data_IF_244490812796
#
_entry.id   IF_244490812796
#
_cell.length_a   1.000
_cell.length_b   1.000
_cell.length_c   1.000
_cell.angle_alpha   90.00
_cell.angle_beta   90.00
_cell.angle_gamma   90.00
#
_symmetry.space_group_name_H-M   'P 1'
#
loop_
_entity.id
_entity.type
_entity.pdbx_description
1 polymer ?
#
# COMPACT_ATOMS: atom_id res chain seq x y z
N UNK A 1 -30.31 -14.42 50.85
CA UNK A 1 -28.64 -13.74 49.74
C UNK A 1 -28.24 -15.05 49.56
N UNK A 2 -28.24 -14.79 48.51
CA UNK A 2 -27.59 -16.48 47.19
C UNK A 2 -26.36 -15.12 46.54
N UNK A 3 -25.30 -15.21 47.19
CA UNK A 3 -24.04 -14.88 46.69
C UNK A 3 -23.72 -15.24 44.76
N UNK A 4 -23.84 -14.55 44.04
CA UNK A 4 -23.71 -14.83 42.33
C UNK A 4 -22.27 -14.70 42.19
N UNK A 5 -21.17 -15.22 42.10
CA UNK A 5 -19.68 -15.70 41.61
C UNK A 5 -19.72 -15.21 40.34
N UNK A 6 -20.02 -14.10 39.70
CA UNK A 6 -19.36 -13.74 38.64
C UNK A 6 -17.68 -14.11 37.97
N UNK A 7 -17.64 -15.18 36.97
CA UNK A 7 -16.02 -15.55 36.54
C UNK A 7 -15.65 -14.43 35.93
N UNK A 8 -14.88 -13.77 36.57
CA UNK A 8 -13.99 -13.06 35.26
C UNK A 8 -13.13 -13.86 34.77
N UNK A 9 -13.71 -14.98 32.77
CA UNK A 9 -13.02 -15.26 32.14
C UNK A 9 -11.75 -14.44 31.83
N UNK A 10 -10.34 -14.39 32.11
CA UNK A 10 -9.23 -13.86 31.10
C UNK A 10 -9.38 -13.80 30.21
N UNK A 11 -9.74 -12.92 29.71
CA UNK A 11 -9.17 -12.62 27.68
C UNK A 11 -7.38 -13.38 28.24
N UNK A 12 -7.54 -14.38 27.76
CA UNK A 12 -5.71 -15.05 27.52
C UNK A 12 -5.42 -14.05 26.06
N UNK A 13 -4.49 -13.69 26.56
CA UNK A 13 -3.15 -12.56 25.94
C UNK A 13 -3.08 -13.59 24.81
N UNK A 14 -3.31 -12.87 24.02
CA UNK A 14 -3.05 -13.67 21.99
C UNK A 14 -1.26 -13.72 22.29
N UNK A 15 -1.19 -14.97 21.73
CA UNK A 15 0.56 -14.77 21.21
C UNK A 15 1.34 -14.59 20.17
N UNK A 16 2.71 -13.90 20.33
CA UNK A 16 2.72 -13.84 19.09
C UNK A 16 3.12 -15.23 18.18
N UNK A 17 2.58 -15.09 16.40
CA UNK A 17 3.34 -16.02 15.83
C UNK A 17 4.71 -15.58 15.04
N UNK A 18 5.54 -16.70 15.17
CA UNK A 18 6.29 -17.05 14.12
C UNK A 18 6.50 -17.80 13.01
N UNK A 19 6.75 -17.50 12.07
CA UNK A 19 7.05 -18.78 10.62
C UNK A 19 7.81 -18.23 9.52
N UNK A 20 8.80 -19.15 9.65
CA UNK A 20 9.55 -18.68 8.26
C UNK A 20 8.29 -18.99 6.89
N UNK A 21 9.29 -17.77 6.20
CA UNK A 21 8.40 -17.16 4.77
C UNK A 21 9.07 -17.49 4.02
N UNK A 22 8.78 -16.80 2.45
CA UNK A 22 9.65 -17.06 1.30
C UNK A 22 10.39 -15.31 1.35
N UNK A 23 10.10 -14.24 1.99
CA UNK A 23 10.36 -13.36 2.28
C UNK A 23 11.20 -13.17 3.08
N UNK A 24 11.31 -14.41 4.26
CA UNK A 24 11.93 -13.85 5.57
C UNK A 24 11.35 -14.65 6.98
N UNK A 25 11.86 -14.23 7.74
CA UNK A 25 10.86 -14.72 9.39
C UNK A 25 10.01 -13.75 9.52
N UNK A 26 8.79 -14.34 9.75
CA UNK A 26 7.18 -13.18 9.34
C UNK A 26 6.47 -13.22 11.34
N UNK A 27 6.95 -12.20 11.52
CA UNK A 27 6.49 -12.53 12.50
C UNK A 27 4.91 -11.64 12.85
N UNK A 28 3.88 -12.17 13.53
CA UNK A 28 2.37 -11.64 14.06
C UNK A 28 2.83 -11.75 15.50
N UNK A 29 2.91 -9.96 15.94
CA UNK A 29 2.92 -9.28 17.41
C UNK A 29 1.83 -8.81 17.52
N UNK A 30 1.01 -9.29 18.37
CA UNK A 30 -0.38 -8.53 19.16
C UNK A 30 -0.18 -7.11 20.24
N UNK A 31 -1.24 -6.60 19.44
CA UNK A 31 -1.29 -4.99 19.96
C UNK A 31 -1.55 -5.23 21.25
N UNK A 32 -0.83 -4.51 22.02
CA UNK A 32 -1.17 -4.55 24.15
C UNK A 32 -2.23 -3.64 23.89
N UNK A 33 -2.79 -2.61 23.12
CA UNK A 33 -4.03 -1.75 23.70
C UNK A 33 -5.18 -1.56 22.71
N UNK A 34 -5.46 -2.60 21.33
CA UNK A 34 -6.31 -3.35 20.96
C UNK A 34 -6.24 -4.97 20.53
N UNK A 35 -7.12 -5.27 21.61
CA UNK A 35 -7.30 -6.82 22.07
C UNK A 35 -7.25 -7.78 20.38
N UNK A 36 -7.39 -7.40 19.38
CA UNK A 36 -7.47 -7.97 17.91
C UNK A 36 -6.76 -7.38 17.30
N UNK A 37 -6.20 -6.56 16.82
CA UNK A 37 -4.94 -5.86 16.75
C UNK A 37 -3.54 -6.52 16.40
N UNK A 38 -2.54 -6.53 15.02
CA UNK A 38 -1.75 -7.53 14.93
C UNK A 38 -0.32 -6.47 14.36
N UNK A 39 0.79 -6.13 14.29
CA UNK A 39 1.53 -6.09 13.98
C UNK A 39 2.32 -6.74 13.07
N UNK A 40 2.54 -6.94 11.59
CA UNK A 40 3.54 -7.96 10.81
C UNK A 40 4.85 -7.39 10.86
N UNK A 41 5.54 -8.20 11.36
CA UNK A 41 6.91 -8.10 10.92
C UNK A 41 7.53 -8.81 9.95
N UNK A 42 8.71 -8.53 9.14
CA UNK A 42 9.68 -9.80 8.32
C UNK A 42 10.92 -9.36 8.72
N UNK A 43 11.49 -9.94 9.22
CA UNK A 43 13.19 -10.08 9.31
C UNK A 43 13.30 -8.54 10.82
N UNK A 44 12.24 -9.16 11.05
CA UNK A 44 12.41 -7.43 12.57
C UNK A 44 11.60 -6.37 12.11
N UNK A 45 11.18 -6.00 10.73
CA UNK A 45 11.00 -4.67 10.04
C UNK A 45 9.03 -4.87 10.15
N UNK A 46 8.69 -3.96 10.53
CA UNK A 46 7.09 -3.51 10.72
C UNK A 46 6.82 -3.44 9.04
N UNK A 47 5.87 -4.00 8.57
CA UNK A 47 5.30 -4.31 7.40
C UNK A 47 4.03 -3.71 7.40
N UNK A 48 3.13 -4.14 8.44
CA UNK A 48 1.71 -4.07 8.42
C UNK A 48 1.07 -3.84 10.02
N UNK A 49 0.22 -3.36 9.61
CA UNK A 49 -1.07 -3.31 10.86
C UNK A 49 -2.26 -3.44 10.67
N UNK A 50 -2.75 -4.14 11.29
CA UNK A 50 -4.17 -4.63 10.77
C UNK A 50 -4.90 -4.14 12.60
N UNK A 51 -6.19 -4.18 12.62
CA UNK A 51 -7.13 -4.47 13.28
C UNK A 51 -8.75 -5.24 12.86
N UNK A 52 -8.70 -6.44 13.20
CA UNK A 52 -10.22 -7.56 12.54
C UNK A 52 -10.90 -6.54 13.49
N UNK A 53 -11.15 -6.24 14.48
CA UNK A 53 -12.26 -5.55 14.85
C UNK A 53 -13.00 -3.77 13.95
N UNK A 54 -11.34 -3.50 14.15
CA UNK A 54 -11.89 -1.75 12.97
C UNK A 54 -11.16 -2.14 11.68
N UNK A 55 -11.01 -2.75 10.56
CA UNK A 55 -10.74 -2.76 9.41
C UNK A 55 -10.64 -1.72 8.79
N UNK A 56 -10.88 -0.51 9.40
CA UNK A 56 -11.06 1.14 8.73
C UNK A 56 -9.80 1.44 9.62
N UNK A 57 -8.93 1.12 10.51
CA UNK A 57 -7.83 1.62 11.29
C UNK A 57 -6.57 1.37 10.26
N UNK A 58 -5.64 2.34 9.84
CA UNK A 58 -4.81 2.74 9.28
C UNK A 58 -3.61 3.19 10.31
N UNK A 59 -2.60 2.24 10.73
CA UNK A 59 -1.43 2.37 11.29
C UNK A 59 -0.13 3.50 11.03
N UNK A 60 0.00 3.01 9.75
CA UNK A 60 1.32 3.48 9.06
C UNK A 60 0.96 4.66 8.21
N UNK A 61 1.90 5.40 8.08
CA UNK A 61 1.53 6.96 7.64
C UNK A 61 1.35 6.49 5.81
N UNK A 62 2.34 5.77 5.25
CA UNK A 62 2.08 5.64 3.57
C UNK A 62 0.38 4.61 3.18
N UNK A 63 0.14 4.01 4.56
CA UNK A 63 -1.05 3.41 4.56
C UNK A 63 -2.15 3.59 4.51
N UNK A 64 -2.29 4.80 5.47
CA UNK A 64 -3.08 6.44 5.19
C UNK A 64 -3.33 7.09 4.48
N UNK A 65 -2.03 7.41 3.68
CA UNK A 65 -2.04 8.55 2.35
C UNK A 65 -2.86 7.21 1.01
N UNK A 66 -2.22 5.91 1.18
CA UNK A 66 -3.25 5.24 0.31
C UNK A 66 -5.23 5.32 1.05
N UNK A 67 -5.22 4.86 1.81
CA UNK A 67 -6.54 5.35 2.31
C UNK A 67 -6.80 6.48 2.08
N UNK A 68 -6.60 7.52 1.93
CA UNK A 68 -7.04 8.83 1.08
C UNK A 68 -7.28 9.00 -0.26
N UNK A 69 -6.48 7.88 -1.19
CA UNK A 69 -6.70 7.70 -2.37
C UNK A 69 -7.85 6.90 -2.62
N UNK A 70 -8.17 5.85 -2.01
CA UNK A 70 -8.97 5.24 -1.97
C UNK A 70 -10.13 5.86 -1.89
N UNK A 71 -10.29 6.71 -1.01
CA UNK A 71 -11.46 7.17 -0.40
C UNK A 71 -11.95 8.32 -1.70
N UNK A 72 -11.14 8.59 -2.44
CA UNK A 72 -11.45 9.29 -3.31
C UNK A 72 -11.98 8.93 -4.80
N UNK A 73 -11.73 7.34 -5.12
CA UNK A 73 -11.93 6.63 -6.47
C UNK A 73 -13.53 6.78 -6.95
N UNK A 74 -14.31 6.50 -5.55
CA UNK A 74 -15.30 6.80 -5.89
C UNK A 74 -15.88 7.22 -4.57
N UNK A 75 -17.43 8.01 -4.73
CA UNK A 75 -18.06 8.32 -3.43
C UNK A 75 -18.24 6.96 -2.51
N UNK A 76 -18.50 7.87 -1.22
CA UNK A 76 -18.50 6.43 -0.09
C UNK A 76 -19.94 5.82 -0.31
N UNK A 77 -18.93 4.48 0.10
CA UNK A 77 -19.99 3.21 0.56
C UNK A 77 -20.46 2.67 -1.26
N UNK A 78 -19.37 3.06 -2.35
CA UNK A 78 -19.97 3.00 -3.56
C UNK A 78 -18.51 1.54 -4.00
N UNK A 79 -19.13 0.61 -4.48
CA UNK A 79 -18.02 -0.48 -4.66
C UNK A 79 -17.12 -0.07 -5.77
N UNK A 80 -15.83 -1.01 -5.31
CA UNK A 80 -15.05 -0.65 -6.57
C UNK A 80 -14.57 -1.92 -7.38
N UNK A 81 -13.55 -1.95 -8.17
CA UNK A 81 -12.94 -2.94 -8.80
C UNK A 81 -11.40 -2.44 -8.18
N UNK A 82 -10.40 -3.01 -7.61
CA UNK A 82 -9.27 -3.01 -6.85
C UNK A 82 -8.48 -4.09 -7.04
N UNK A 83 -7.11 -3.54 -7.92
CA UNK A 83 -5.83 -4.86 -7.84
C UNK A 83 -5.01 -4.12 -6.85
N UNK A 84 -4.64 -4.89 -5.85
CA UNK A 84 -3.27 -4.74 -4.86
C UNK A 84 -2.39 -5.55 -5.61
N UNK A 85 -1.54 -4.75 -5.88
CA UNK A 85 0.05 -5.76 -5.92
C UNK A 85 1.02 -5.59 -5.01
N UNK A 86 1.04 -6.42 -4.32
CA UNK A 86 1.62 -6.87 -2.68
C UNK A 86 0.19 -6.63 -2.22
N UNK A 87 0.48 -7.40 0.08
CA UNK A 87 -0.64 -8.14 0.26
C UNK A 87 -0.39 -7.84 1.76
N UNK A 88 0.73 -6.59 2.41
CA UNK A 88 0.69 -6.68 3.68
C UNK A 88 -0.24 -6.98 4.57
N UNK A 89 -0.52 -7.79 4.86
CA UNK A 89 -1.55 -8.31 5.59
C UNK A 89 -2.88 -8.41 5.14
N UNK A 90 -3.08 -8.08 4.10
CA UNK A 90 -4.06 -7.84 2.98
C UNK A 90 -4.78 -6.48 3.58
N UNK A 91 -3.90 -5.53 4.13
CA UNK A 91 -4.40 -4.06 5.34
C UNK A 91 -5.53 -3.15 4.07
N UNK A 92 -4.84 -3.26 2.99
CA UNK A 92 -5.68 -1.72 2.22
C UNK A 92 -6.72 -2.49 1.60
N UNK A 93 -6.88 -4.17 1.65
CA UNK A 93 -7.66 -4.64 0.89
C UNK A 93 -8.72 -4.90 1.91
N UNK A 94 -8.75 -5.00 3.24
CA UNK A 94 -9.71 -4.89 4.04
C UNK A 94 -10.05 -3.47 4.38
N UNK A 95 -9.22 -2.61 4.64
CA UNK A 95 -10.26 -1.24 4.14
C UNK A 95 -10.85 -0.76 2.96
N UNK A 96 -10.57 -1.25 2.20
CA UNK A 96 -11.32 -1.00 0.45
C UNK A 96 -13.11 -1.96 1.27
N UNK A 97 -12.33 -3.09 1.86
CA UNK A 97 -14.23 -3.46 1.88
C UNK A 97 -15.23 -3.35 2.79
N UNK A 98 -14.04 -2.39 4.18
CA UNK A 98 -14.77 -1.85 4.96
C UNK A 98 -15.86 -0.45 4.81
N UNK A 99 -14.79 0.18 3.88
CA UNK A 99 -15.27 1.84 3.48
C UNK A 99 -15.92 1.70 1.91
N UNK A 100 -15.95 0.21 1.03
CA UNK A 100 -16.94 0.36 0.12
C UNK A 100 -16.82 -1.33 -0.28
N UNK A 101 -18.03 -1.66 0.58
CA UNK A 101 -18.67 -2.72 0.82
C UNK A 101 -19.35 -3.05 -0.69
N UNK A 102 -19.23 -4.72 -0.99
CA UNK A 102 -19.38 -5.51 -2.39
C UNK A 102 -18.06 -5.28 -3.24
N UNK A 103 -16.88 -4.28 -3.18
CA UNK A 103 -15.90 -4.07 -4.07
C UNK A 103 -15.13 -5.39 -4.49
N UNK A 104 -15.16 -5.82 -5.40
CA UNK A 104 -13.85 -6.88 -5.87
C UNK A 104 -12.89 -6.36 -5.85
N UNK A 105 -12.16 -7.58 -5.62
CA UNK A 105 -10.89 -6.91 -5.68
C UNK A 105 -9.82 -7.97 -5.76
N UNK A 106 -8.53 -7.85 -6.23
CA UNK A 106 -7.56 -9.23 -6.38
C UNK A 106 -6.53 -8.05 -5.84
N UNK A 107 -5.84 -9.41 -4.70
CA UNK A 107 -4.68 -9.31 -4.50
C UNK A 107 -3.70 -9.96 -5.17
N UNK A 108 -2.31 -9.44 -5.48
CA UNK A 108 -1.37 -10.61 -6.08
C UNK A 108 -0.08 -10.22 -4.94
N UNK A 109 0.00 -11.80 -4.02
CA UNK A 109 1.25 -11.53 -3.38
C UNK A 109 2.22 -12.40 -3.64
N UNK A 110 3.68 -12.42 -3.49
CA UNK A 110 4.52 -13.69 -4.66
C UNK A 110 4.49 -14.65 -3.42
N UNK A 111 4.79 -14.18 -2.06
CA UNK A 111 5.00 -14.81 -0.67
C UNK A 111 3.93 -16.27 -0.51
N UNK A 112 3.96 -17.07 -0.97
CA UNK A 112 2.56 -17.97 -0.17
C UNK A 112 2.19 -18.55 1.04
N UNK A 113 3.86 -18.89 1.37
CA UNK A 113 3.84 -19.10 3.06
C UNK A 113 3.27 -17.80 3.52
N UNK A 114 3.82 -16.54 3.38
CA UNK A 114 3.06 -15.08 3.89
C UNK A 114 1.74 -15.40 4.22
N UNK A 115 1.16 -15.94 2.68
CA UNK A 115 -0.42 -15.62 2.69
C UNK A 115 -0.92 -16.88 3.53
N UNK A 116 -0.34 -17.61 3.27
CA UNK A 116 -1.37 -18.80 4.59
C UNK A 116 -1.16 -18.71 6.00
N UNK A 117 -0.03 -17.93 6.55
CA UNK A 117 0.14 -17.11 7.95
C UNK A 117 -0.90 -16.47 7.83
N UNK A 118 -1.16 -15.23 7.25
CA UNK A 118 -1.71 -14.23 7.47
C UNK A 118 -3.62 -14.92 7.32
N UNK A 119 -3.81 -15.79 6.63
CA UNK A 119 -5.23 -16.17 5.95
C UNK A 119 -5.53 -16.80 7.43
N UNK A 120 -4.60 -17.83 7.79
CA UNK A 120 -5.09 -18.71 9.41
C UNK A 120 -4.77 -18.04 10.69
N UNK A 121 -4.37 -16.94 10.74
CA UNK A 121 -4.30 -16.22 11.57
C UNK A 121 -4.94 -14.65 11.99
N UNK A 122 -4.82 -14.06 10.87
CA UNK A 122 -5.29 -13.09 10.24
C UNK A 122 -6.86 -13.11 9.47
N UNK A 123 -8.00 -13.74 9.77
CA UNK A 123 -8.89 -14.19 8.61
C UNK A 123 -9.25 -12.85 7.90
N UNK A 124 -10.07 -13.14 6.79
CA UNK A 124 -10.88 -11.98 6.15
C UNK A 124 -12.05 -12.00 6.16
N UNK A 125 -12.91 -11.17 6.29
CA UNK A 125 -14.51 -11.13 6.38
C UNK A 125 -14.49 -12.25 5.48
N UNK A 126 -15.46 -13.54 5.44
CA UNK A 126 -15.59 -14.18 4.53
C UNK A 126 -17.07 -13.47 3.03
N UNK A 127 -17.56 -12.61 3.77
CA UNK A 127 -18.28 -11.84 2.69
C UNK A 127 -17.29 -10.75 2.06
N UNK A 128 -16.28 -10.47 2.06
CA UNK A 128 -15.43 -9.43 1.45
C UNK A 128 -15.50 -9.85 0.03
N UNK A 129 -15.58 -9.92 -1.53
CA UNK A 129 -15.17 -10.03 -2.50
C UNK A 129 -13.40 -10.25 -2.68
N UNK A 130 -12.39 -11.10 -2.11
CA UNK A 130 -11.17 -10.73 -1.80
C UNK A 130 -11.43 -11.84 -2.34
N UNK A 131 -10.11 -12.05 -3.61
CA UNK A 131 -9.50 -13.10 -4.56
C UNK A 131 -7.82 -12.84 -4.28
N UNK A 132 -7.35 -13.56 -3.50
CA UNK A 132 -5.62 -13.68 -3.30
C UNK A 132 -5.13 -14.10 -4.09
N UNK A 133 -3.80 -14.18 -5.10
CA UNK A 133 -3.42 -14.80 -5.89
C UNK A 133 -1.78 -15.05 -5.45
N UNK A 134 -1.07 -15.73 -4.94
CA UNK A 134 -0.12 -16.26 -4.64
C UNK A 134 1.03 -16.48 -6.26
N UNK A 135 1.44 -15.43 -6.61
CA UNK A 135 2.19 -15.38 -7.69
C UNK A 135 2.99 -13.66 -7.96
N UNK A 136 4.14 -13.62 -8.54
CA UNK A 136 4.67 -12.41 -9.13
C UNK A 136 3.52 -11.22 -9.33
N UNK A 137 4.07 -9.72 -9.19
CA UNK A 137 3.05 -8.72 -9.13
C UNK A 137 2.74 -8.43 -10.38
N UNK A 138 3.30 -8.38 -11.38
CA UNK A 138 3.60 -8.26 -12.81
C UNK A 138 3.05 -9.08 -13.72
N UNK A 139 3.21 -11.03 -13.24
CA UNK A 139 2.19 -11.83 -13.58
C UNK A 139 0.83 -11.95 -13.63
N UNK A 140 0.64 -11.56 -12.03
CA UNK A 140 -1.15 -11.07 -11.95
C UNK A 140 -1.31 -9.84 -12.49
N UNK A 141 -0.74 -8.82 -12.67
CA UNK A 141 -1.64 -7.91 -13.53
C UNK A 141 -1.98 -8.14 -14.74
N UNK A 142 -1.08 -9.19 -15.52
CA UNK A 142 -1.01 -9.39 -17.03
C UNK A 142 -2.11 -10.27 -17.09
N UNK A 143 -2.47 -11.04 -16.26
CA UNK A 143 -4.07 -11.97 -15.72
C UNK A 143 -4.76 -11.26 -15.53
N UNK A 144 -5.35 -9.63 -15.05
CA UNK A 144 -6.46 -8.66 -15.02
C UNK A 144 -6.77 -8.22 -16.56
N UNK A 145 -7.80 -8.31 -16.48
CA UNK A 145 -8.67 -8.27 -18.13
C UNK A 145 -8.65 -6.68 -18.54
N UNK A 146 -8.31 -6.20 -19.16
CA UNK A 146 -8.67 -4.50 -20.19
C UNK A 146 -9.35 -3.80 -19.49
N UNK A 147 -9.34 -2.61 -19.46
CA UNK A 147 -10.01 -2.09 -18.46
C UNK A 147 -11.05 -2.49 -17.33
N UNK A 148 -10.32 -3.58 -16.80
CA UNK A 148 -11.10 -3.54 -14.97
C UNK A 148 -11.33 -3.12 -14.20
N UNK A 149 -10.29 -2.36 -13.82
CA UNK A 149 -9.71 -1.58 -12.18
C UNK A 149 -10.10 -0.27 -12.09
N UNK A 150 -10.75 0.17 -11.58
CA UNK A 150 -10.57 1.40 -10.80
C UNK A 150 -9.83 1.68 -10.41
N UNK A 151 -9.19 1.59 -9.82
CA UNK A 151 -7.93 1.54 -8.32
C UNK A 151 -7.18 0.32 -8.82
N UNK A 152 -5.63 0.12 -8.98
CA UNK A 152 -4.32 -0.32 -9.03
C UNK A 152 -3.33 0.31 -7.89
N UNK A 153 -3.17 0.04 -6.88
CA UNK A 153 -2.28 -0.20 -5.58
C UNK A 153 -0.80 -1.23 -5.80
N UNK A 154 0.19 -0.31 -6.31
CA UNK A 154 1.40 -0.89 -6.01
C UNK A 154 1.80 -0.98 -4.50
N UNK A 155 2.23 -1.67 -3.70
CA UNK A 155 2.42 -1.91 -2.36
C UNK A 155 3.74 -2.85 -2.15
N UNK A 156 4.35 -3.22 -2.75
CA UNK A 156 5.55 -4.32 -3.39
C UNK A 156 6.80 -3.91 -2.57
N UNK A 157 6.79 -4.52 -1.34
CA UNK A 157 8.34 -4.84 -0.70
C UNK A 157 8.98 -6.41 -0.89
N UNK A 158 9.57 -6.20 -1.31
CA UNK A 158 10.37 -7.73 -1.39
C UNK A 158 11.83 -7.58 -0.50
N UNK A 159 12.24 -7.86 0.66
CA UNK A 159 13.38 -7.41 1.94
C UNK A 159 13.49 -6.16 2.02
N UNK A 160 12.46 -5.15 1.71
CA UNK A 160 11.76 -4.10 1.94
C UNK A 160 12.55 -3.68 0.73
N UNK A 161 12.36 -3.34 0.10
CA UNK A 161 12.54 -3.17 -1.40
C UNK A 161 11.51 -3.10 -2.88
N UNK A 162 11.14 -2.33 -4.02
CA UNK A 162 10.39 -2.50 -4.80
C UNK A 162 11.38 -3.70 -5.76
N UNK A 163 10.80 -4.64 -6.54
CA UNK A 163 11.70 -5.13 -7.32
C UNK A 163 11.74 -3.94 -8.81
N UNK A 164 12.89 -4.29 -9.13
CA UNK A 164 12.68 -3.71 -10.53
C UNK A 164 12.36 -3.61 -11.80
N UNK A 165 11.71 -4.62 -11.86
CA UNK A 165 10.80 -4.99 -12.96
C UNK A 165 9.44 -4.56 -12.76
N UNK A 166 9.08 -3.86 -11.19
CA UNK A 166 7.78 -2.64 -11.12
C UNK A 166 7.97 -1.17 -11.38
N UNK A 167 9.58 -1.12 -11.83
CA UNK A 167 9.64 0.19 -11.76
C UNK A 167 9.97 1.15 -12.92
N UNK A 168 9.65 0.53 -13.86
CA UNK A 168 9.59 1.07 -15.78
C UNK A 168 8.11 1.26 -16.34
N UNK A 169 8.57 1.64 -17.49
CA UNK A 169 7.46 1.90 -18.37
C UNK A 169 6.86 1.25 -18.86
N UNK A 170 7.36 0.14 -19.13
CA UNK A 170 6.93 -1.37 -19.63
C UNK A 170 5.67 -1.73 -18.11
N UNK A 171 6.07 -1.59 -17.08
CA UNK A 171 5.47 -1.75 -15.68
C UNK A 171 4.16 -1.03 -16.01
N UNK A 172 4.31 0.10 -15.99
CA UNK A 172 3.21 1.11 -16.39
C UNK A 172 2.18 1.19 -17.29
N UNK A 173 2.72 0.62 -18.46
CA UNK A 173 1.86 0.43 -20.04
C UNK A 173 1.00 -0.35 -19.52
N UNK A 174 1.47 -1.90 -18.65
CA UNK A 174 0.72 -3.00 -18.23
C UNK A 174 -0.80 -2.50 -16.99
N UNK A 175 -0.04 -1.82 -16.28
CA UNK A 175 -1.00 -0.50 -15.45
C UNK A 175 -2.47 -0.05 -16.02
N UNK A 176 -1.56 0.87 -17.18
CA UNK A 176 -2.98 1.57 -17.52
C UNK A 176 -3.57 0.49 -18.83
N UNK A 177 -3.14 -0.82 -19.36
CA UNK A 177 -4.49 -1.46 -20.15
C UNK A 177 -5.03 -1.96 -18.82
N UNK A 178 -5.00 -2.53 -17.99
CA UNK A 178 -5.36 -3.06 -16.73
C UNK A 178 -7.00 -2.09 -16.27
N UNK A 179 -6.21 -0.20 -16.02
CA UNK A 179 -7.39 0.30 -15.38
C UNK A 179 -8.32 0.87 -16.58
N UNK A 180 -9.55 1.16 -16.24
CA UNK A 180 -10.44 1.61 -16.98
C UNK A 180 -10.17 3.53 -16.78
N UNK A 181 -10.73 3.97 -18.06
CA UNK A 181 -10.94 5.33 -17.94
C UNK A 181 -11.20 6.14 -16.89
N UNK A 182 -10.56 7.09 -16.09
CA UNK A 182 -10.89 8.21 -15.19
C UNK A 182 -10.37 7.36 -14.02
N UNK A 183 -9.47 5.97 -14.30
CA UNK A 183 -9.12 5.52 -13.05
C UNK A 183 -7.86 5.81 -12.35
N UNK A 184 -7.28 5.37 -11.03
CA UNK A 184 -6.23 5.82 -10.11
C UNK A 184 -5.14 4.57 -10.34
N UNK A 185 -3.71 4.75 -10.71
CA UNK A 185 -2.95 4.20 -10.15
C UNK A 185 -2.24 4.93 -9.34
N UNK A 186 -1.87 4.04 -7.70
CA UNK A 186 -1.23 4.45 -6.51
C UNK A 186 -0.13 3.41 -6.35
N UNK A 187 1.14 4.19 -6.06
CA UNK A 187 2.23 3.36 -5.52
C UNK A 187 2.70 4.18 -4.67
N UNK A 188 3.14 3.01 -3.58
CA UNK A 188 3.96 3.15 -2.04
C UNK A 188 5.71 3.25 -2.38
N UNK A 189 6.09 4.73 -2.60
CA UNK A 189 7.61 4.51 -2.95
C UNK A 189 8.42 4.99 -1.61
N UNK A 190 9.68 4.32 -1.67
CA UNK A 190 10.65 4.48 -0.15
C UNK A 190 11.81 4.88 -0.91
N UNK A 191 12.10 5.88 -0.39
CA UNK A 191 13.73 6.45 -0.70
C UNK A 191 14.18 7.03 0.03
N UNK A 192 15.64 7.50 0.04
CA UNK A 192 16.38 8.49 1.03
C UNK A 192 17.11 9.26 0.11
N UNK A 193 17.90 10.22 0.64
CA UNK A 193 18.37 11.07 -0.25
C UNK A 193 19.76 10.70 -0.99
N UNK A 194 19.69 11.39 -2.49
CA UNK A 194 19.35 12.10 -2.66
C UNK A 194 17.76 12.06 -3.62
N UNK A 195 17.17 11.02 -2.90
CA UNK A 195 15.72 10.60 -3.78
C UNK A 195 15.96 10.63 -5.30
N UNK A 196 17.21 10.03 -6.07
CA UNK A 196 17.04 9.63 -7.19
C UNK A 196 16.15 8.51 -7.93
N UNK A 197 15.54 7.80 -7.31
CA UNK A 197 15.00 6.72 -6.97
C UNK A 197 13.37 7.17 -7.45
N UNK A 198 13.02 8.15 -7.03
CA UNK A 198 11.59 8.10 -6.42
C UNK A 198 11.40 9.62 -7.52
N UNK A 199 12.81 10.09 -7.93
CA UNK A 199 12.43 10.97 -9.10
C UNK A 199 12.17 10.19 -10.46
N UNK A 200 13.10 9.35 -10.82
CA UNK A 200 13.05 8.24 -11.57
C UNK A 200 11.73 8.12 -11.45
N UNK A 201 11.12 7.54 -10.61
CA UNK A 201 9.77 6.93 -10.71
C UNK A 201 8.66 7.76 -10.86
N UNK A 202 8.94 9.45 -10.49
CA UNK A 202 7.83 9.83 -10.81
C UNK A 202 8.37 10.22 -12.27
N UNK A 203 9.26 10.86 -13.01
CA UNK A 203 9.41 10.84 -14.52
C UNK A 203 9.09 9.75 -15.48
N UNK A 204 9.15 8.05 -14.88
CA UNK A 204 8.79 7.11 -15.75
C UNK A 204 6.99 7.10 -15.69
N UNK A 205 6.43 7.84 -14.12
CA UNK A 205 5.10 8.01 -14.28
C UNK A 205 4.35 8.74 -15.36
N UNK A 206 5.23 10.15 -15.45
CA UNK A 206 4.46 11.37 -16.15
C UNK A 206 5.31 11.05 -17.58
N UNK A 207 5.65 9.90 -18.14
CA UNK A 207 6.20 9.61 -19.43
C UNK A 207 4.46 8.71 -19.46
N UNK A 208 3.92 8.23 -18.99
CA UNK A 208 2.85 7.46 -19.21
C UNK A 208 1.59 8.05 -18.45
N UNK A 209 1.58 9.12 -17.49
CA UNK A 209 0.25 9.45 -17.08
C UNK A 209 -0.09 10.70 -17.53
N UNK A 210 -1.04 11.38 -17.65
CA UNK A 210 -1.17 13.11 -17.93
C UNK A 210 -0.89 13.71 -16.22
N UNK A 211 -2.35 13.13 -15.48
CA UNK A 211 -2.06 13.28 -14.60
C UNK A 211 -1.37 12.62 -12.69
N UNK A 212 -0.17 13.77 -12.44
CA UNK A 212 0.24 13.45 -11.57
C UNK A 212 -0.06 14.14 -9.86
N UNK A 213 0.20 13.08 -9.07
CA UNK A 213 0.49 13.65 -7.69
C UNK A 213 1.23 13.20 -6.93
N UNK A 214 1.85 13.41 -5.86
CA UNK A 214 2.72 12.76 -4.89
C UNK A 214 2.90 13.51 -3.75
N UNK A 215 2.31 12.38 -2.67
CA UNK A 215 2.37 12.74 -1.35
C UNK A 215 2.63 12.33 -0.32
N UNK A 216 3.91 13.49 0.70
CA UNK A 216 4.62 12.53 1.42
C UNK A 216 4.78 13.37 2.32
N UNK A 217 5.56 12.93 3.76
CA UNK A 217 6.29 14.15 4.54
C UNK A 217 7.09 15.17 3.89
N UNK A 218 6.92 16.37 4.19
CA UNK A 218 7.48 17.52 3.67
C UNK A 218 9.53 17.11 4.06
N UNK A 219 9.62 16.67 5.25
CA UNK A 219 10.98 16.37 5.23
C UNK A 219 11.35 15.32 4.69
N UNK A 220 11.17 14.45 4.19
CA UNK A 220 11.44 13.28 3.07
C UNK A 220 11.32 13.87 1.56
N UNK A 221 10.56 14.79 1.39
CA UNK A 221 10.16 15.51 0.20
C UNK A 221 11.18 16.96 -0.33
N UNK A 222 11.84 17.31 1.35
CA UNK A 222 13.15 17.69 1.31
C UNK A 222 14.44 17.46 1.01
N UNK A 223 14.54 15.72 0.91
CA UNK A 223 15.54 14.96 1.05
C UNK A 223 16.12 14.80 1.81
N UNK A 224 15.98 14.99 3.42
CA UNK A 224 16.52 15.04 5.06
C UNK A 224 16.15 13.44 5.26
N UNK A 225 15.37 12.62 5.27
CA UNK A 225 15.54 11.41 5.78
C UNK A 225 15.02 9.99 4.76
N UNK A 226 15.15 9.05 4.57
CA UNK A 226 14.77 8.02 3.93
C UNK A 226 13.34 7.98 4.49
N UNK A 227 11.93 7.97 3.63
CA UNK A 227 10.53 7.51 4.17
C UNK A 227 10.04 7.25 2.65
N UNK A 228 9.21 6.77 2.83
CA UNK A 228 7.55 6.71 1.65
C UNK A 228 7.02 7.96 1.13
N UNK A 229 6.85 8.13 -0.42
CA UNK A 229 6.03 8.99 -0.72
C UNK A 229 4.89 7.91 -1.79
N UNK A 230 4.03 8.14 -1.81
CA UNK A 230 2.10 7.91 -2.62
C UNK A 230 2.61 8.61 -3.93
N UNK A 231 2.98 8.33 -4.52
CA UNK A 231 2.64 8.83 -5.84
C UNK A 231 0.75 8.19 -6.17
N UNK A 232 0.19 8.73 -7.47
CA UNK A 232 -1.16 8.76 -7.92
C UNK A 232 -0.68 9.29 -8.86
N UNK A 233 -1.22 8.37 -9.93
CA UNK A 233 -1.27 8.73 -11.54
C UNK A 233 -2.68 8.81 -12.09
N UNK A 234 -2.82 9.21 -13.30
CA UNK A 234 -4.23 9.12 -13.82
C UNK A 234 -4.44 9.51 -15.18
N UNK A 235 -4.94 8.68 -16.11
CA UNK A 235 -5.15 9.85 -17.64
C UNK A 235 -6.00 10.80 -17.11
N UNK A 236 -6.86 10.78 -16.03
CA UNK A 236 -7.87 12.23 -15.98
C UNK A 236 -7.25 12.88 -14.82
N UNK A 237 -7.95 14.02 -14.77
CA UNK A 237 -7.36 15.02 -13.20
C UNK A 237 -8.03 14.28 -12.09
N UNK A 238 -6.75 14.24 -11.60
CA UNK A 238 -6.84 13.92 -10.03
C UNK A 238 -7.77 14.73 -9.18
N UNK A 239 -8.49 14.61 -7.95
CA UNK A 239 -8.88 15.48 -7.14
C UNK A 239 -8.16 16.15 -6.18
N UNK A 240 -7.12 17.19 -6.76
CA UNK A 240 -5.83 17.42 -5.86
C UNK A 240 -6.80 18.42 -4.28
N UNK A 241 -7.99 19.13 -5.04
CA UNK A 241 -7.77 19.80 -3.52
C UNK A 241 -8.14 18.99 -2.17
N UNK A 242 -8.69 17.73 -2.40
CA UNK A 242 -9.50 17.18 -1.47
C UNK A 242 -8.20 16.05 -1.07
N UNK A 243 -7.30 15.24 -2.20
CA UNK A 243 -6.11 14.70 -1.77
C UNK A 243 -5.53 15.36 -0.75
N UNK A 244 -5.00 17.02 -1.32
CA UNK A 244 -4.46 18.15 -0.36
C UNK A 244 -5.03 18.46 0.79
N UNK A 245 -6.62 18.90 1.01
CA UNK A 245 -6.96 18.54 1.96
C UNK A 245 -6.75 17.68 3.16
N UNK A 246 -6.95 16.45 2.80
CA UNK A 246 -6.79 15.04 3.35
C UNK A 246 -5.57 14.67 3.99
N UNK A 247 -4.59 15.30 3.02
CA UNK A 247 -3.27 14.93 3.63
C UNK A 247 -2.99 15.87 4.55
N UNK A 248 -3.49 17.17 4.20
CA UNK A 248 -2.55 17.94 5.41
C UNK A 248 -3.54 17.79 6.92
N UNK A 249 -5.17 17.70 7.00
CA UNK A 249 -5.55 17.03 8.21
C UNK A 249 -5.36 15.95 8.66
N UNK A 250 -4.48 15.15 8.07
CA UNK A 250 -4.17 13.65 8.53
C UNK A 250 -3.45 13.71 10.42
N UNK A 251 -3.52 12.90 11.06
CA UNK A 251 -2.93 13.44 12.46
C UNK A 251 -1.31 12.58 12.31
N UNK A 252 -0.93 12.82 11.02
CA UNK A 252 0.30 12.24 9.69
C UNK A 252 0.53 13.25 9.14
N UNK A 253 0.50 14.76 8.61
CA UNK A 253 0.33 15.40 7.94
C UNK A 253 1.23 15.26 7.17
N UNK A 254 0.79 14.92 5.71
CA UNK A 254 1.51 14.49 4.69
C UNK A 254 1.73 16.75 3.65
N UNK A 255 2.07 16.48 2.44
CA UNK A 255 2.30 17.34 1.40
C UNK A 255 2.20 17.04 0.25
N UNK A 256 1.45 17.54 -0.42
CA UNK A 256 1.10 17.11 -1.76
C UNK A 256 1.44 17.82 -2.86
N UNK A 257 2.66 17.25 -3.38
CA UNK A 257 3.14 17.86 -4.91
C UNK A 257 2.29 17.69 -5.98
N UNK A 258 1.66 18.34 -6.80
CA UNK A 258 1.64 18.53 -8.41
C UNK A 258 1.90 19.29 -9.75
N UNK A 259 1.65 19.23 -10.74
CA UNK A 259 1.71 19.56 -11.60
C UNK A 259 3.32 20.37 -12.07
N UNK A 260 3.44 21.53 -12.29
CA UNK A 260 5.04 22.30 -11.89
C UNK A 260 5.64 21.66 -10.55
N UNK A 261 5.28 22.42 -9.45
CA UNK A 261 6.44 21.53 -8.54
C UNK A 261 6.51 20.41 -8.43
N UNK A 262 5.79 19.38 -8.93
CA UNK A 262 6.14 18.18 -9.13
C UNK A 262 7.16 17.75 -10.15
N UNK A 263 7.07 18.48 -11.58
CA UNK A 263 7.60 18.57 -12.20
C UNK A 263 8.92 18.80 -12.47
N UNK A 264 9.18 19.88 -11.83
CA UNK A 264 10.52 20.51 -11.35
C UNK A 264 11.26 19.46 -10.18
N UNK A 265 10.60 19.37 -9.45
CA UNK A 265 10.80 18.06 -8.29
C UNK A 265 11.60 16.81 -9.32
N UNK A 266 11.51 16.79 -10.32
CA UNK A 266 12.43 15.32 -10.81
C UNK A 266 13.16 15.94 -11.21
N UNK A 267 13.57 17.05 -11.45
CA UNK A 267 15.12 17.71 -11.55
C UNK A 267 15.60 17.15 -12.87
N UNK A 268 14.96 16.72 -14.07
CA UNK A 268 15.07 16.32 -15.33
C UNK A 268 15.45 14.82 -15.66
N UNK A 269 15.47 13.67 -14.53
CA UNK A 269 15.64 12.44 -14.16
C UNK A 269 14.42 11.94 -15.24
N UNK A 270 15.49 10.80 -16.41
CA UNK A 270 14.55 10.53 -17.26
C UNK A 270 14.11 9.17 -17.21
N UNK A 271 12.76 8.86 -17.93
CA UNK A 271 12.07 7.64 -17.17
C UNK A 271 13.02 6.27 -17.79
N UNK A 272 12.27 5.40 -16.51
CA UNK A 272 13.55 3.58 -16.37
C UNK A 272 12.54 3.12 -17.23
N UNK A 273 13.03 2.74 -18.51
CA UNK A 273 12.83 1.66 -18.72
C UNK A 273 13.08 0.02 -18.56
N UNK A 274 12.93 -1.03 -18.97
CA UNK A 274 13.12 -2.70 -18.53
C UNK A 274 14.46 -3.18 -18.36
N UNK A 275 15.25 -2.40 -19.48
CA UNK A 275 16.69 -2.55 -19.57
C UNK A 275 17.35 -2.16 -19.04
N UNK A 276 16.90 -0.49 -17.87
CA UNK A 276 17.31 0.65 -17.30
C UNK A 276 16.95 0.20 -15.60
N UNK A 277 15.65 -0.62 -15.39
CA UNK A 277 15.17 -0.56 -14.23
C UNK A 277 15.84 -1.24 -13.06
N UNK A 278 16.28 -0.85 -11.77
CA UNK A 278 16.66 -1.34 -10.59
C UNK A 278 15.64 -1.15 -10.09
N UNK A 279 15.81 -2.04 -8.93
CA UNK A 279 15.26 -2.15 -7.40
C UNK A 279 14.82 -1.07 -6.64
N UNK A 280 14.23 -0.80 -5.64
CA UNK A 280 14.49 0.89 -5.23
C UNK A 280 15.48 0.67 -4.06
N UNK A 281 15.94 1.38 -3.39
CA UNK A 281 17.24 1.96 -2.22
C UNK A 281 16.92 1.02 -1.44
N UNK A 282 17.36 0.24 -0.36
CA UNK A 282 17.58 -0.36 0.62
C UNK A 282 17.22 0.09 1.65
N UNK A 283 16.23 0.42 2.77
CA UNK A 283 16.17 1.34 3.76
C UNK A 283 17.09 1.31 4.86
N UNK A 284 18.20 2.19 5.29
CA UNK A 284 18.89 2.15 6.23
C UNK A 284 18.60 1.84 7.76
N UNK A 285 19.42 0.91 8.18
CA UNK A 285 19.81 0.41 9.62
C UNK A 285 18.51 1.51 10.68
N UNK A 286 18.42 2.49 10.24
CA UNK A 286 18.07 3.30 11.72
C UNK A 286 16.67 3.54 11.19
N UNK A 287 16.09 3.54 10.28
CA UNK A 287 14.69 3.51 10.12
C UNK A 287 13.86 2.16 11.06
N UNK A 288 14.30 1.50 11.32
CA UNK A 288 13.75 0.53 11.90
C UNK A 288 14.19 0.64 13.70
N UNK A 289 14.78 1.28 14.00
CA UNK A 289 15.09 1.91 15.07
C UNK A 289 14.46 2.54 16.52
#
# INVERSE_FOLDING_TARGET
MGKSRSGRRGQAVAEAVVEAVDGGLAELIPDRERARAWTLLIDGAPQSHVDLDDPAYLSFEYQRRLGHVIDLVAPPGKPVHAVHLGGGAFTLARYVAATRPRSTQQVVERDAALVQLVRRELPLDPNARIRVRSTDAREGLAKVPDGWADLVIADVFSGARTPAHLTSTEFLDEVRRALRPNAFYAANLADGPPLAHLRGQIATAAARFEHLALIADPTVLRGKRFGNAVLVASDAPLPVPELTRRAASDPHPGRLEHGKPLTDFTGGAAPVTDAAAVASPAPPPSVFR
#
